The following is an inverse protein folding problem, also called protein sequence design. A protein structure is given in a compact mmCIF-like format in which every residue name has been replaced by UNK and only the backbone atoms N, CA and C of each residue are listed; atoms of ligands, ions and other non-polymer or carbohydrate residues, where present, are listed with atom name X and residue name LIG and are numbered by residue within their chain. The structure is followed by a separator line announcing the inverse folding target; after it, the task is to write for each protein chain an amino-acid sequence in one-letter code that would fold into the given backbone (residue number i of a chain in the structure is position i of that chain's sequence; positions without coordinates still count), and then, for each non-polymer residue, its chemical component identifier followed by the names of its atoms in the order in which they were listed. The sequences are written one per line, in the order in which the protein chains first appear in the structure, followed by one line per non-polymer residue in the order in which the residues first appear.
data_IF_570387880177
#
_entry.id   IF_570387880177
#
_cell.length_a   1.000
_cell.length_b   1.000
_cell.length_c   1.000
_cell.angle_alpha   90.00
_cell.angle_beta   90.00
_cell.angle_gamma   90.00
#
_symmetry.space_group_name_H-M   'P 1'
#
loop_
_entity.id
_entity.type
_entity.pdbx_description
1 polymer ?
#
# COMPACT_ATOMS: atom_id res chain seq x y z
N UNK A 1 -4.88 24.86 -3.78
CA UNK A 1 -4.37 23.83 -2.29
C UNK A 1 -5.55 22.43 -2.30
N UNK A 2 -5.51 21.56 -2.07
CA UNK A 2 -6.59 20.45 -2.42
C UNK A 2 -6.74 20.59 -1.12
N UNK A 3 -8.16 21.00 -0.29
CA UNK A 3 -8.62 21.03 0.83
C UNK A 3 -9.73 20.05 0.94
N UNK A 4 -9.57 19.06 0.72
CA UNK A 4 -10.52 17.77 0.70
C UNK A 4 -10.26 16.81 2.11
N UNK A 5 -11.07 16.47 3.14
CA UNK A 5 -10.67 16.58 4.52
C UNK A 5 -11.65 15.12 4.47
N UNK A 6 -12.62 14.78 3.50
CA UNK A 6 -13.41 13.52 4.06
C UNK A 6 -13.07 12.70 2.64
N UNK A 7 -11.80 13.09 1.91
CA UNK A 7 -11.46 11.74 1.16
C UNK A 7 -10.78 10.81 1.65
N UNK A 8 -11.47 9.64 1.73
CA UNK A 8 -11.45 8.35 2.23
C UNK A 8 -10.25 7.44 1.40
N UNK A 9 -10.08 7.77 -0.12
CA UNK A 9 -9.58 6.73 -0.90
C UNK A 9 -8.76 8.18 -1.82
N UNK A 10 -7.41 7.79 -2.40
CA UNK A 10 -6.78 8.28 -2.83
C UNK A 10 -5.44 7.93 -3.48
N UNK A 11 -5.30 7.51 -5.10
CA UNK A 11 -4.51 7.28 -5.60
C UNK A 11 -3.06 8.27 -6.29
N UNK A 12 -1.93 8.12 -5.95
CA UNK A 12 -1.07 9.18 -6.18
C UNK A 12 -0.17 8.02 -7.47
N UNK A 13 0.04 8.93 -8.32
CA UNK A 13 1.03 8.45 -9.39
C UNK A 13 2.08 9.93 -9.10
N UNK A 14 3.16 9.58 -9.64
CA UNK A 14 4.62 10.51 -9.15
C UNK A 14 5.83 10.00 -10.06
N UNK A 15 4.97 10.74 -11.80
CA UNK A 15 6.44 10.80 -12.42
C UNK A 15 6.97 12.15 -12.10
N UNK A 16 8.27 11.71 -12.11
CA UNK A 16 9.55 13.13 -11.88
C UNK A 16 10.90 12.48 -12.93
N UNK A 17 11.20 13.12 -13.91
CA UNK A 17 12.36 12.88 -14.45
C UNK A 17 13.68 13.00 -13.05
N UNK A 18 13.39 13.45 -12.21
CA UNK A 18 14.52 14.42 -11.05
C UNK A 18 14.24 13.36 -9.77
N UNK A 19 15.33 12.44 -9.38
CA UNK A 19 15.91 12.71 -7.88
C UNK A 19 15.23 13.77 -6.97
N UNK A 20 14.56 13.41 -6.14
CA UNK A 20 14.17 14.18 -5.36
C UNK A 20 14.50 13.64 -3.85
N UNK A 21 15.40 14.71 -3.25
CA UNK A 21 15.45 14.13 -1.76
C UNK A 21 14.36 14.11 -0.77
N UNK A 22 13.32 14.69 -0.98
CA UNK A 22 12.01 14.98 -0.34
C UNK A 22 10.96 15.24 -1.48
N UNK A 23 9.98 14.60 -1.11
CA UNK A 23 8.57 14.79 -2.44
C UNK A 23 7.35 15.70 -1.62
N UNK A 24 7.41 17.26 -2.32
CA UNK A 24 6.78 18.12 -2.03
C UNK A 24 5.19 17.82 -1.65
N UNK A 25 4.88 16.46 -2.54
CA UNK A 25 3.53 16.25 -2.66
C UNK A 25 2.87 15.31 -1.30
N UNK A 26 4.10 14.72 -0.86
CA UNK A 26 4.10 13.47 0.15
C UNK A 26 4.19 14.34 1.58
N UNK A 27 4.76 15.48 1.37
CA UNK A 27 5.27 16.63 2.48
C UNK A 27 3.66 16.91 2.59
N UNK A 28 3.36 17.66 1.50
CA UNK A 28 2.25 18.15 1.96
C UNK A 28 0.59 16.91 2.09
N UNK A 29 1.03 15.91 1.89
CA UNK A 29 -0.31 15.36 2.11
C UNK A 29 0.02 14.80 3.79
N UNK A 30 1.40 14.67 4.00
CA UNK A 30 1.10 14.24 5.55
C UNK A 30 1.22 15.66 6.35
N UNK A 31 1.28 17.04 5.97
CA UNK A 31 1.56 17.54 6.91
C UNK A 31 0.46 18.66 6.14
N UNK A 32 -0.47 19.41 7.00
CA UNK A 32 -1.26 20.45 6.89
C UNK A 32 -0.78 21.57 6.86
N UNK A 33 -0.53 22.70 5.60
CA UNK A 33 0.50 23.71 6.07
C UNK A 33 0.68 24.85 6.81
N UNK A 34 -0.58 24.40 7.75
CA UNK A 34 -0.89 25.89 8.93
C UNK A 34 0.06 25.04 10.54
N UNK A 35 0.80 26.15 10.40
CA UNK A 35 1.80 25.79 12.27
C UNK A 35 0.71 25.48 13.24
N UNK A 36 -0.27 25.96 13.31
CA UNK A 36 -1.37 25.12 14.37
C UNK A 36 -1.48 24.32 14.47
N UNK A 37 -2.28 23.44 13.03
CA UNK A 37 -2.50 22.48 13.00
C UNK A 37 -2.16 21.58 12.14
N UNK A 38 -1.15 20.59 13.02
CA UNK A 38 -0.43 19.65 12.61
C UNK A 38 -0.68 18.28 11.61
N UNK A 39 -2.20 18.23 11.63
CA UNK A 39 -2.73 17.12 10.77
C UNK A 39 -2.30 16.21 9.49
N UNK A 40 -2.38 15.13 9.04
CA UNK A 40 -2.87 15.35 7.92
C UNK A 40 -3.32 15.79 6.81
N UNK A 41 -3.68 16.07 5.88
CA UNK A 41 -4.17 16.93 4.58
C UNK A 41 -5.74 15.61 4.51
N UNK A 42 -5.49 14.28 4.63
CA UNK A 42 -6.26 13.81 4.10
C UNK A 42 -6.85 12.73 5.51
N UNK A 43 -7.41 13.40 6.90
CA UNK A 43 -7.22 12.72 8.09
C UNK A 43 -7.97 11.47 8.10
N UNK A 44 -9.13 11.09 6.97
CA UNK A 44 -9.82 10.18 6.92
C UNK A 44 -9.10 9.24 5.62
N UNK A 45 -8.15 9.21 5.21
CA UNK A 45 -8.06 8.26 4.50
C UNK A 45 -7.41 6.75 5.09
N UNK A 46 -8.34 6.12 4.48
CA UNK A 46 -8.49 4.88 4.72
C UNK A 46 -7.73 3.64 3.78
N UNK A 47 -7.67 4.43 2.15
CA UNK A 47 -6.96 3.36 1.10
C UNK A 47 -6.26 4.09 0.08
N UNK A 48 -4.80 3.80 -0.03
CA UNK A 48 -3.67 3.93 -0.70
C UNK A 48 -3.39 3.41 -1.88
N UNK A 49 -3.48 4.23 -2.80
CA UNK A 49 -2.46 3.56 -4.33
C UNK A 49 -1.31 4.93 -3.99
N UNK A 50 0.34 4.13 -4.40
CA UNK A 50 1.27 4.63 -4.40
C UNK A 50 1.75 4.09 -5.22
N UNK A 51 2.28 5.10 -6.45
CA UNK A 51 2.97 4.94 -7.32
C UNK A 51 3.93 5.25 -8.18
N UNK A 52 4.87 5.18 -8.09
CA UNK A 52 6.50 5.83 -8.43
C UNK A 52 7.28 5.30 -9.71
N UNK A 53 8.17 5.70 -10.01
CA UNK A 53 9.12 5.66 -11.14
C UNK A 53 10.89 5.51 -10.12
N UNK A 54 10.58 5.78 -9.10
CA UNK A 54 11.91 5.56 -7.65
C UNK A 54 11.71 4.96 -6.64
N UNK A 55 12.81 4.84 -5.85
CA UNK A 55 12.50 4.00 -4.61
C UNK A 55 11.27 5.35 -3.74
N UNK A 56 10.53 4.48 -3.56
CA UNK A 56 9.38 5.10 -2.53
C UNK A 56 9.71 5.08 -1.13
N UNK A 57 10.62 4.27 -0.61
CA UNK A 57 10.45 3.67 1.15
C UNK A 57 10.27 4.60 1.82
N UNK A 58 11.39 5.94 1.61
CA UNK A 58 11.41 7.28 2.85
C UNK A 58 9.81 7.68 2.40
N UNK A 59 9.19 8.17 1.19
CA UNK A 59 7.98 8.34 1.21
C UNK A 59 6.65 8.07 1.91
N UNK A 60 6.75 6.77 1.38
CA UNK A 60 5.83 5.61 1.58
C UNK A 60 5.78 5.59 3.36
N UNK A 61 6.72 5.64 4.35
CA UNK A 61 6.58 5.39 5.13
C UNK A 61 6.77 6.49 5.72
N UNK A 62 6.58 8.06 5.45
CA UNK A 62 5.98 9.38 5.93
C UNK A 62 4.53 9.24 5.99
N UNK A 63 3.90 8.76 4.75
CA UNK A 63 2.58 8.37 4.27
C UNK A 63 1.87 7.53 5.52
N UNK A 64 2.39 6.22 5.86
CA UNK A 64 1.70 5.22 6.67
C UNK A 64 2.25 5.74 8.18
N UNK A 65 2.96 6.41 8.28
CA UNK A 65 3.53 7.07 9.62
C UNK A 65 2.15 8.08 9.88
N UNK A 66 1.55 8.99 8.92
CA UNK A 66 0.72 9.67 8.99
C UNK A 66 -0.72 9.58 9.11
N UNK A 67 -0.83 8.48 8.61
CA UNK A 67 -2.30 8.15 8.19
C UNK A 67 -2.25 6.21 8.86
N UNK A 68 -1.76 5.92 10.11
CA UNK A 68 -2.38 5.19 10.82
C UNK A 68 -3.94 4.09 10.43
N UNK A 69 -4.99 4.59 9.78
CA UNK A 69 -6.03 4.58 9.52
C UNK A 69 -6.12 3.40 8.37
N UNK A 70 -5.55 3.56 7.44
CA UNK A 70 -4.91 3.06 6.44
C UNK A 70 -5.06 1.60 6.35
N UNK A 71 -6.36 0.73 5.80
CA UNK A 71 -6.20 -0.39 5.69
C UNK A 71 -6.50 -1.24 4.06
N UNK A 72 -6.54 -0.26 3.27
CA UNK A 72 -6.09 -0.94 1.87
C UNK A 72 -4.73 -0.07 1.13
N UNK A 73 -3.78 -1.03 0.77
CA UNK A 73 -2.09 -0.23 0.33
C UNK A 73 -2.20 -1.21 -0.93
N UNK A 74 -1.88 0.11 -1.86
CA UNK A 74 -1.68 -0.56 -3.61
C UNK A 74 -0.65 -0.36 -3.80
N UNK A 75 0.32 -0.88 -4.07
CA UNK A 75 1.57 -0.66 -4.48
C UNK A 75 1.99 -1.16 -6.17
N UNK A 76 2.77 -0.61 -6.94
CA UNK A 76 3.24 -1.29 -8.17
C UNK A 76 4.17 -1.86 -8.44
N UNK A 77 5.10 -2.39 -7.15
CA UNK A 77 6.31 -3.01 -7.28
C UNK A 77 6.86 -3.28 -5.71
N UNK A 78 7.53 -4.39 -6.30
CA UNK A 78 8.38 -4.96 -5.07
C UNK A 78 9.15 -4.31 -4.07
N UNK A 79 9.82 -3.34 -4.36
CA UNK A 79 11.08 -2.76 -3.69
C UNK A 79 10.66 -2.16 -2.25
N UNK A 80 9.13 -1.68 -2.58
CA UNK A 80 8.29 -0.58 -1.91
C UNK A 80 7.60 -1.39 -0.67
N UNK A 81 7.58 -2.94 -0.12
CA UNK A 81 7.35 -3.60 0.95
C UNK A 81 8.75 -3.33 1.91
N UNK A 82 9.93 -2.51 1.45
CA UNK A 82 10.92 -2.76 2.55
C UNK A 82 10.39 -2.12 3.80
N UNK A 83 9.67 -1.14 3.24
CA UNK A 83 9.04 0.11 4.90
C UNK A 83 8.21 -0.93 5.75
N UNK A 84 7.84 -1.78 5.26
CA UNK A 84 6.80 -2.56 6.04
C UNK A 84 7.63 -3.81 6.33
N UNK A 85 8.61 -4.18 6.17
CA UNK A 85 9.61 -5.28 6.40
C UNK A 85 9.92 -4.56 7.51
N UNK A 86 10.53 -3.77 7.73
CA UNK A 86 11.38 -2.83 8.61
C UNK A 86 10.68 -2.46 9.69
N UNK A 87 9.57 -2.09 9.40
CA UNK A 87 8.83 -1.52 10.13
C UNK A 87 7.32 -1.96 10.43
N UNK A 88 6.89 -3.08 10.94
CA UNK A 88 5.30 -3.82 10.90
C UNK A 88 4.45 -3.00 11.00
N UNK A 89 4.74 -2.16 12.17
CA UNK A 89 3.84 -1.52 12.86
C UNK A 89 3.07 -0.27 12.20
N UNK A 90 3.91 0.12 11.20
CA UNK A 90 3.86 1.58 10.44
C UNK A 90 2.76 1.11 9.50
N UNK A 91 1.89 0.18 9.58
CA UNK A 91 0.54 0.02 8.85
C UNK A 91 -0.34 -0.59 10.02
N UNK A 92 -0.61 -0.44 11.42
CA UNK A 92 -1.22 -1.49 11.82
C UNK A 92 -2.59 -1.89 11.52
N UNK A 93 -3.43 -0.90 10.98
CA UNK A 93 -5.01 -1.30 10.58
C UNK A 93 -5.01 -1.91 9.03
N UNK A 94 -3.68 -2.11 8.51
CA UNK A 94 -3.67 -2.49 7.53
C UNK A 94 -4.10 -3.91 7.03
N UNK A 95 -5.03 -4.04 6.38
CA UNK A 95 -5.81 -5.82 6.07
C UNK A 95 -5.77 -6.08 4.90
N UNK A 96 -5.78 -5.16 3.67
CA UNK A 96 -5.54 -5.32 1.97
C UNK A 96 -4.04 -5.13 1.76
N UNK A 97 -3.70 -5.66 1.45
CA UNK A 97 -2.30 -4.95 0.09
C UNK A 97 -2.19 -6.04 -0.96
N UNK A 98 -2.31 -4.85 -1.93
CA UNK A 98 -2.26 -5.40 -2.84
C UNK A 98 -0.74 -4.86 -4.19
N UNK A 99 -0.36 -5.73 -4.85
CA UNK A 99 1.26 -5.62 -5.55
C UNK A 99 1.22 -6.49 -6.46
N UNK A 100 2.18 -6.48 -7.07
CA UNK A 100 3.00 -6.99 -8.38
C UNK A 100 4.49 -7.63 -7.56
N UNK A 101 3.97 -8.74 -7.06
CA UNK A 101 5.35 -9.45 -6.55
C UNK A 101 5.93 -10.34 -7.67
N UNK A 102 7.50 -10.14 -7.36
CA UNK A 102 8.48 -11.11 -8.29
C UNK A 102 9.25 -12.20 -6.97
N UNK A 103 9.24 -11.54 -6.17
CA UNK A 103 9.64 -12.25 -5.00
C UNK A 103 9.06 -12.84 -4.03
N UNK A 104 8.04 -14.31 -3.91
CA UNK A 104 7.26 -14.86 -3.05
C UNK A 104 7.69 -14.74 -1.64
N UNK A 105 8.93 -15.10 -1.63
CA UNK A 105 9.96 -15.53 -0.20
C UNK A 105 9.83 -14.03 0.63
N UNK A 106 10.13 -13.23 0.28
CA UNK A 106 9.78 -11.89 1.14
C UNK A 106 8.19 -11.62 1.15
N UNK A 107 7.44 -11.60 0.50
CA UNK A 107 6.17 -11.81 0.84
C UNK A 107 5.42 -12.28 2.09
N UNK A 108 5.88 -13.68 2.06
CA UNK A 108 5.87 -14.76 2.77
C UNK A 108 6.38 -14.53 4.36
N UNK A 109 7.61 -13.80 3.91
CA UNK A 109 8.77 -13.28 5.18
C UNK A 109 7.31 -12.10 6.08
N UNK A 110 7.06 -11.27 5.15
CA UNK A 110 6.36 -9.90 5.90
C UNK A 110 4.86 -10.68 6.34
N UNK A 111 4.44 -11.43 6.03
CA UNK A 111 3.46 -12.00 6.73
C UNK A 111 3.04 -12.56 8.01
N UNK A 112 4.61 -13.61 8.03
CA UNK A 112 4.93 -14.08 9.07
C UNK A 112 5.44 -13.11 10.06
N UNK A 113 6.15 -12.10 9.75
CA UNK A 113 6.43 -10.96 10.41
C UNK A 113 5.33 -10.38 11.39
N UNK A 114 4.66 -9.73 10.24
CA UNK A 114 3.03 -8.77 10.75
C UNK A 114 2.28 -9.76 11.70
N UNK A 115 1.87 -11.33 11.28
CA UNK A 115 1.52 -12.06 12.05
C UNK A 115 1.83 -12.47 13.51
N UNK A 116 3.51 -12.20 13.83
CA UNK A 116 3.84 -12.50 15.36
C UNK A 116 3.75 -11.23 16.06
N UNK A 117 3.60 -9.88 14.89
CA UNK A 117 3.39 -8.56 15.79
C UNK A 117 2.18 -8.20 15.84
N UNK A 118 1.02 -9.61 15.96
CA UNK A 118 -0.25 -9.33 16.16
C UNK A 118 -1.06 -8.50 15.29
N UNK A 119 -0.52 -8.23 13.89
CA UNK A 119 -0.84 -7.14 12.63
C UNK A 119 -1.22 -8.00 11.47
N UNK A 120 -1.99 -9.19 11.70
CA UNK A 120 -2.15 -9.93 10.52
C UNK A 120 -3.05 -9.29 9.30
N UNK A 121 -2.39 -9.38 7.81
CA UNK A 121 -3.22 -9.15 6.68
C UNK A 121 -4.32 -9.98 6.93
N UNK A 122 -5.45 -9.62 5.87
CA UNK A 122 -6.72 -10.75 5.87
C UNK A 122 -6.31 -10.96 4.37
N UNK A 123 -6.34 -10.17 3.47
CA UNK A 123 -5.91 -10.41 1.85
C UNK A 123 -4.74 -9.94 1.33
N UNK A 124 -4.67 -10.67 0.56
CA UNK A 124 -3.13 -10.27 -0.21
C UNK A 124 -3.64 -10.19 -1.86
N UNK A 125 -3.90 -9.33 -2.39
CA UNK A 125 -4.34 -9.43 -3.94
C UNK A 125 -2.93 -9.52 -4.55
N UNK A 126 -2.40 -10.20 -5.60
CA UNK A 126 -1.24 -10.30 -6.66
C UNK A 126 -2.04 -10.43 -7.64
N UNK A 127 -1.24 -9.28 -8.30
CA UNK A 127 -0.86 -8.80 -10.11
C UNK A 127 -0.65 -10.67 -10.53
N UNK A 128 -1.82 -10.89 -11.30
CA UNK A 128 -1.24 -12.00 -12.49
C UNK A 128 -0.09 -12.21 -13.23
N UNK A 129 0.88 -12.94 -12.90
CA UNK A 129 2.07 -12.98 -13.94
C UNK A 129 1.83 -14.26 -15.10
N UNK A 130 1.99 -13.80 -16.25
CA UNK A 130 1.80 -15.44 -17.24
C UNK A 130 3.70 -15.03 -17.80
N UNK A 131 4.02 -16.18 -17.50
CA UNK A 131 5.20 -16.93 -17.87
C UNK A 131 6.57 -17.29 -16.65
N UNK A 132 7.73 -16.65 -17.22
CA UNK A 132 8.79 -17.01 -16.14
C UNK A 132 8.57 -16.60 -14.69
N UNK A 133 7.59 -15.25 -14.74
CA UNK A 133 7.37 -14.71 -12.99
C UNK A 133 5.87 -15.64 -12.53
N UNK A 134 5.49 -16.58 -13.19
CA UNK A 134 4.34 -17.27 -12.56
C UNK A 134 4.82 -18.14 -11.55
N UNK A 135 4.19 -17.72 -10.66
CA UNK A 135 4.21 -18.79 -8.98
C UNK A 135 3.97 -19.72 -9.20
N UNK A 136 4.35 -20.91 -8.44
CA UNK A 136 4.66 -21.79 -8.45
C UNK A 136 3.15 -22.88 -7.43
N UNK A 137 2.59 -23.20 -7.70
CA UNK A 137 1.75 -24.32 -7.06
C UNK A 137 1.99 -24.19 -5.41
N UNK A 138 3.05 -24.91 -5.30
CA UNK A 138 3.79 -24.69 -3.82
C UNK A 138 3.85 -23.35 -3.46
N UNK A 139 4.54 -22.48 -4.26
CA UNK A 139 4.75 -20.92 -3.24
C UNK A 139 2.90 -20.66 -3.12
N UNK A 140 1.91 -20.98 -3.93
CA UNK A 140 0.50 -20.25 -4.09
C UNK A 140 -0.05 -20.84 -2.73
N UNK A 141 0.00 -22.41 -2.41
CA UNK A 141 -0.36 -22.72 -1.33
C UNK A 141 0.09 -22.53 0.10
N UNK A 142 1.45 -22.02 0.23
CA UNK A 142 2.29 -21.81 1.14
C UNK A 142 2.08 -20.08 1.22
N UNK A 143 1.35 -19.41 0.69
CA UNK A 143 0.80 -17.79 0.79
C UNK A 143 -0.45 -18.03 1.69
N UNK A 144 -1.39 -19.04 0.95
CA UNK A 144 -2.53 -19.10 0.91
C UNK A 144 -3.02 -19.37 2.23
N UNK A 145 -1.87 -20.71 3.01
CA UNK A 145 -2.03 -20.55 4.56
C UNK A 145 -1.94 -19.57 4.76
N UNK A 146 -1.70 -18.49 4.90
CA UNK A 146 -1.40 -17.35 5.56
C UNK A 146 -2.24 -16.19 5.67
N UNK A 147 -3.02 -16.17 4.52
CA UNK A 147 -3.88 -15.09 3.75
C UNK A 147 -4.82 -15.72 3.03
N UNK A 148 -5.75 -14.65 3.04
CA UNK A 148 -6.94 -15.20 1.45
C UNK A 148 -5.95 -14.40 0.49
N UNK A 149 -5.31 -14.94 -0.15
CA UNK A 149 -4.80 -14.83 -1.77
C UNK A 149 -5.75 -14.75 -2.47
N UNK A 150 -5.52 -13.58 -3.08
CA UNK A 150 -6.52 -13.56 -4.77
C UNK A 150 -5.69 -12.99 -5.39
N UNK A 151 -5.75 -13.05 -6.65
CA UNK A 151 -4.62 -12.86 -8.42
C UNK A 151 -6.03 -11.70 -8.77
N UNK A 152 -5.28 -10.98 -9.39
CA UNK A 152 -5.87 -10.06 -10.02
C UNK A 152 -4.91 -9.57 -11.87
N UNK A 153 -5.70 -9.48 -12.45
CA UNK A 153 -5.36 -9.04 -13.67
C UNK A 153 -4.58 -7.73 -13.70
N UNK A 154 -5.15 -7.12 -13.03
CA UNK A 154 -4.62 -5.32 -12.91
C UNK A 154 -4.59 -5.03 -11.12
N UNK A 155 -3.71 -4.18 -11.15
CA UNK A 155 -3.55 -3.68 -9.74
C UNK A 155 -4.20 -1.73 -9.98
N UNK A 156 -4.28 -0.87 -10.80
CA UNK A 156 -4.95 0.16 -11.00
C UNK A 156 -6.09 0.52 -11.38
N UNK A 157 -7.14 -0.58 -11.74
CA UNK A 157 -8.21 -0.20 -11.91
C UNK A 157 -9.02 -0.75 -10.41
N UNK A 158 -8.19 -1.63 -9.67
CA UNK A 158 -8.87 -1.68 -8.16
C UNK A 158 -9.77 -0.79 -7.42
N UNK A 159 -8.86 0.73 -7.10
CA UNK A 159 -9.71 1.60 -6.34
C UNK A 159 -11.31 2.38 -6.99
N UNK A 160 -10.89 1.73 -8.05
CA UNK A 160 -12.84 2.42 -8.80
C UNK A 160 -13.61 1.61 -8.66
N UNK A 161 -12.88 0.10 -8.46
CA UNK A 161 -13.46 -1.29 -8.08
C UNK A 161 -14.39 -1.26 -6.82
N UNK A 162 -13.79 -0.80 -5.98
CA UNK A 162 -13.95 -0.86 -4.31
C UNK A 162 -15.02 -0.22 -4.17
N UNK A 163 -14.43 1.60 -4.71
CA UNK A 163 -15.86 2.55 -4.47
C UNK A 163 -16.74 2.32 -5.04
N UNK A 164 -16.81 1.47 -5.82
CA UNK A 164 -18.51 0.65 -6.61
C UNK A 164 -19.16 -0.37 -5.79
N UNK A 165 -18.49 -0.98 -4.69
CA UNK A 165 -19.22 -2.22 -3.92
C UNK A 165 -19.88 -1.44 -2.51
N UNK A 166 -19.26 -0.37 -2.38
CA UNK A 166 -19.75 0.59 -0.83
C UNK A 166 -21.27 1.27 -1.50
N UNK A 167 -22.12 1.04 -2.31
CA UNK A 167 -23.04 1.71 -2.93
C UNK A 167 -24.22 0.52 -2.92
N UNK A 168 -24.17 -0.56 -2.27
CA UNK A 168 -24.50 -1.84 -2.26
C UNK A 168 -25.42 -2.36 -1.15
N UNK A 169 -25.43 -1.50 -0.07
CA UNK A 169 -25.87 -1.91 1.50
C UNK A 169 -26.99 -1.38 2.01
#
# INVERSE_FOLDING_TARGET
MIDAPNVKSFQLYLASNRALETNPIVDYIANKNNATDSGPVFPLLTSLGFFAQWDITSDLRKLLYTHPNITTLILPEFPELTALLEIPCLAPSLALLSLEVKEFGVLRDLLILRRRACLPLKTVELKRHMGVWAMSPEEQKGLEELVDLVLVDELEDRMFSILTLDEKT
#
